data_IF_139687079992
#
_entry.id   IF_139687079992
#
_cell.length_a   1.000
_cell.length_b   1.000
_cell.length_c   1.000
_cell.angle_alpha   90.00
_cell.angle_beta   90.00
_cell.angle_gamma   90.00
#
_symmetry.space_group_name_H-M   'P 1'
#
loop_
_entity.id
_entity.type
_entity.pdbx_description
1 polymer ?
#
# COMPACT_ATOMS: atom_id res chain seq x y z
N UNK A 1 11.84 6.52 4.23
CA UNK A 1 10.38 6.21 5.20
C UNK A 1 9.90 5.23 4.61
N UNK A 2 8.80 4.41 5.36
CA UNK A 2 8.09 3.00 5.02
C UNK A 2 9.24 1.91 5.25
N UNK A 3 10.48 2.17 5.89
CA UNK A 3 10.91 0.75 6.01
C UNK A 3 10.33 -0.02 7.24
N UNK A 4 9.32 -0.84 7.29
CA UNK A 4 8.59 -1.68 8.34
C UNK A 4 9.33 -2.20 9.35
N UNK A 5 10.67 -2.68 9.27
CA UNK A 5 11.29 -3.18 10.20
C UNK A 5 12.06 -2.11 11.76
N UNK A 6 11.37 -0.82 11.38
CA UNK A 6 12.02 -0.19 12.21
C UNK A 6 10.31 0.36 12.86
N UNK A 7 9.37 -0.24 12.84
CA UNK A 7 7.74 0.11 13.44
C UNK A 7 7.48 -1.29 14.12
N UNK A 8 7.88 -1.67 14.79
CA UNK A 8 8.28 -2.71 16.05
C UNK A 8 6.74 -2.96 16.36
N UNK A 9 5.74 -1.81 16.71
CA UNK A 9 4.38 -1.28 17.16
C UNK A 9 3.33 -1.39 15.85
N UNK A 10 3.88 -1.31 14.91
CA UNK A 10 2.69 -1.55 13.54
C UNK A 10 3.23 -0.10 13.46
N UNK A 11 2.08 0.39 12.32
CA UNK A 11 2.31 1.23 11.51
C UNK A 11 0.48 2.12 11.10
N UNK A 12 0.60 3.47 11.50
CA UNK A 12 -0.69 3.80 11.22
C UNK A 12 -0.63 4.97 9.80
N UNK A 13 -1.77 5.42 9.09
CA UNK A 13 -1.69 5.94 7.90
C UNK A 13 -3.44 6.76 8.11
N UNK A 14 -3.07 8.20 8.19
CA UNK A 14 -4.43 8.73 8.08
C UNK A 14 -4.06 9.75 6.79
N UNK A 15 -5.22 9.67 6.05
CA UNK A 15 -5.28 10.68 4.76
C UNK A 15 -6.10 10.69 4.64
N UNK A 16 -6.67 11.83 3.82
CA UNK A 16 -7.59 13.00 3.06
C UNK A 16 -7.48 12.41 1.45
N UNK A 17 -8.24 11.49 0.95
CA UNK A 17 -7.74 11.60 -0.64
C UNK A 17 -9.58 11.84 -0.98
N UNK A 18 -9.79 12.20 -2.67
CA UNK A 18 -10.54 12.05 -3.82
C UNK A 18 -9.90 11.47 -4.35
N UNK A 19 -10.83 10.59 -5.28
CA UNK A 19 -11.03 10.06 -6.27
C UNK A 19 -12.10 10.87 -7.40
N UNK A 20 -10.89 11.26 -8.64
CA UNK A 20 -12.65 11.77 -9.40
C UNK A 20 -12.83 10.87 -10.38
N UNK A 21 -12.28 9.64 -10.49
CA UNK A 21 -12.73 8.60 -11.27
C UNK A 21 -11.93 7.41 -11.04
N UNK A 22 -12.45 6.02 -11.13
CA UNK A 22 -11.71 4.72 -10.99
C UNK A 22 -11.95 4.22 -11.75
N UNK A 23 -10.24 3.56 -12.56
CA UNK A 23 -9.77 3.14 -13.28
C UNK A 23 -10.44 1.42 -13.40
N UNK A 24 -10.27 0.30 -14.11
CA UNK A 24 -10.93 -0.87 -14.00
C UNK A 24 -9.50 -1.65 -13.77
N UNK A 25 -8.44 -1.36 -14.34
CA UNK A 25 -7.42 -1.61 -14.09
C UNK A 25 -6.89 -0.77 -12.82
N UNK A 26 -5.76 -1.56 -12.09
CA UNK A 26 -5.10 -1.22 -10.79
C UNK A 26 -4.14 -0.68 -10.90
N UNK A 27 -4.22 0.70 -10.49
CA UNK A 27 -3.19 2.21 -10.64
C UNK A 27 -2.29 1.94 -9.00
N UNK A 28 -1.08 2.43 -8.76
CA UNK A 28 -0.37 2.63 -7.84
C UNK A 28 -0.72 3.98 -7.52
N UNK A 29 -0.81 4.24 -6.23
CA UNK A 29 -1.06 6.03 -6.04
C UNK A 29 -0.17 6.50 -5.04
N UNK A 30 0.89 5.15 -3.97
CA UNK A 30 1.41 6.08 -3.23
C UNK A 30 2.41 4.53 -2.86
N UNK A 31 3.69 5.28 -2.80
CA UNK A 31 4.42 3.80 -2.45
C UNK A 31 5.95 4.28 -2.18
N UNK A 32 6.70 3.77 -1.60
CA UNK A 32 8.15 3.34 -0.88
C UNK A 32 8.79 2.17 -1.54
N UNK A 33 7.92 1.24 -2.12
CA UNK A 33 8.66 -0.02 -2.78
C UNK A 33 7.68 -1.19 -2.25
N UNK A 34 6.69 -1.28 -1.71
CA UNK A 34 5.58 -2.18 -1.82
C UNK A 34 5.22 -2.88 -2.75
N UNK A 35 4.81 -2.01 -4.00
CA UNK A 35 4.34 -2.56 -4.96
C UNK A 35 5.34 -3.22 -5.95
N UNK A 36 6.85 -3.71 -5.56
CA UNK A 36 7.71 -3.94 -6.19
C UNK A 36 7.87 -5.55 -5.84
N UNK A 37 8.08 -6.24 -7.05
CA UNK A 37 8.34 -7.71 -6.12
C UNK A 37 9.22 -8.23 -5.69
N UNK A 38 10.74 -7.54 -5.61
CA UNK A 38 11.68 -7.47 -4.91
C UNK A 38 11.80 -5.96 -3.82
N UNK A 39 10.89 -5.18 -3.99
CA UNK A 39 10.71 -4.43 -2.79
C UNK A 39 10.89 -5.06 -1.92
N UNK A 40 10.34 -3.35 -0.14
CA UNK A 40 9.40 -3.91 0.36
C UNK A 40 9.14 -2.00 0.92
N UNK A 41 7.92 -1.95 2.05
CA UNK A 41 7.59 -1.04 2.15
C UNK A 41 5.94 -0.73 2.04
N UNK A 42 5.34 0.05 1.58
CA UNK A 42 4.06 0.22 1.76
C UNK A 42 3.92 0.72 -0.08
N UNK A 43 2.26 0.09 -0.17
CA UNK A 43 2.09 0.84 -1.53
C UNK A 43 0.50 0.93 -1.32
N UNK A 44 0.23 1.65 -1.42
CA UNK A 44 -1.47 2.10 -2.03
C UNK A 44 -1.65 2.38 -3.46
N UNK A 45 -2.77 1.34 -3.41
CA UNK A 45 -3.88 1.35 -4.79
C UNK A 45 -5.09 1.34 -5.03
N UNK A 46 -5.70 1.67 -6.08
CA UNK A 46 -7.21 2.02 -5.98
C UNK A 46 -7.31 1.61 -7.70
N UNK A 47 -8.43 0.93 -7.78
CA UNK A 47 -9.28 0.52 -8.82
C UNK A 47 -10.52 0.80 -8.23
N UNK A 48 -11.92 0.20 -9.87
CA UNK A 48 -13.21 0.47 -9.20
C UNK A 48 -13.36 -0.92 -8.26
N UNK A 49 -12.56 -1.79 -8.03
CA UNK A 49 -12.31 -3.13 -7.31
C UNK A 49 -12.29 -2.35 -5.92
N UNK A 50 -12.12 -0.92 -5.41
CA UNK A 50 -11.84 -0.44 -4.49
C UNK A 50 -10.75 -0.13 -3.87
N UNK A 51 -10.08 0.50 -2.56
CA UNK A 51 -8.33 0.97 -2.11
C UNK A 51 -7.83 -0.70 -1.78
N UNK A 52 -6.73 -0.85 -2.54
CA UNK A 52 -5.59 -1.76 -1.69
C UNK A 52 -4.75 -1.18 -0.96
N UNK A 53 -4.29 -1.66 0.50
CA UNK A 53 -2.80 -1.28 1.02
C UNK A 53 -2.15 -2.54 1.03
N UNK A 54 -1.00 -2.26 0.85
CA UNK A 54 0.38 -3.45 0.69
C UNK A 54 1.28 -3.22 2.08
N UNK A 55 1.55 -4.25 2.50
CA UNK A 55 2.41 -3.64 3.84
C UNK A 55 3.83 -4.89 3.58
N UNK A 56 4.86 -4.69 3.16
CA UNK A 56 5.79 -5.93 2.87
C UNK A 56 7.00 -5.63 3.63
N UNK A 57 8.22 -6.22 4.79
CA UNK A 57 9.08 -6.16 5.26
C UNK A 57 10.42 -6.46 4.61
N UNK A 58 11.35 -6.55 4.49
CA UNK A 58 12.65 -6.40 4.14
C UNK A 58 12.83 -8.59 3.91
N UNK A 59 12.03 -8.82 4.85
CA UNK A 59 12.26 -10.43 5.45
C UNK A 59 10.77 -11.46 4.10
N UNK A 60 9.94 -10.38 3.48
CA UNK A 60 9.38 -10.69 2.29
C UNK A 60 8.19 -10.79 2.83
N UNK A 61 7.53 -10.80 4.28
CA UNK A 61 6.42 -10.66 4.89
C UNK A 61 5.31 -9.84 4.56
N UNK A 62 4.24 -10.24 3.53
CA UNK A 62 3.11 -8.93 3.21
C UNK A 62 2.20 -9.19 4.25
N UNK A 63 1.14 -8.33 4.13
CA UNK A 63 -0.13 -8.16 4.59
C UNK A 63 -0.52 -6.89 3.45
N UNK A 64 -1.85 -7.30 3.39
CA UNK A 64 -2.86 -7.01 2.36
C UNK A 64 -3.88 -6.45 2.58
N UNK A 65 -4.70 -5.12 2.81
CA UNK A 65 -5.76 -4.78 3.27
C UNK A 65 -6.85 -4.10 2.05
N UNK A 66 -7.67 -4.61 1.71
CA UNK A 66 -8.54 -4.28 1.22
C UNK A 66 -9.46 -3.40 1.60
N UNK A 67 -10.13 -2.15 1.19
CA UNK A 67 -11.42 -1.53 1.20
C UNK A 67 -12.00 -0.92 0.03
N UNK A 68 -13.56 -1.00 0.19
CA UNK A 68 -14.27 -1.67 -0.41
C UNK A 68 -15.44 0.06 -0.32
#
# INVERSE_FOLDING_TARGET
FGDLDHCPKGYFIGMWIQFLAATDSKAVYMSNGGHLSSGHGIAMSYSRSGLEFIFKTKDGKEWRVEGR
#
